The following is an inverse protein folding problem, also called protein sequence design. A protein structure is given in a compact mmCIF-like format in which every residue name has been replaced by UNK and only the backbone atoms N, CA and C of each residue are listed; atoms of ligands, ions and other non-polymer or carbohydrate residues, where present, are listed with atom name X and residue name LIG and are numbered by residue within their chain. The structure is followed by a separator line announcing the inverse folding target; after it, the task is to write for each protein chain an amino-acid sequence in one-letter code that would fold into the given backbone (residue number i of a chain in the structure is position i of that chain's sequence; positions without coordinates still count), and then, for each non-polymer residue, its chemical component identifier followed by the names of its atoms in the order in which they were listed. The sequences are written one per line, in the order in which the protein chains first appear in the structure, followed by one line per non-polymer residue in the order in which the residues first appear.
data_IF_960805644767
#
_entry.id   IF_960805644767
#
_cell.length_a   1.000
_cell.length_b   1.000
_cell.length_c   1.000
_cell.angle_alpha   90.00
_cell.angle_beta   90.00
_cell.angle_gamma   90.00
#
_symmetry.space_group_name_H-M   'P 1'
#
loop_
_entity.id
_entity.type
_entity.pdbx_description
1 polymer ?
#
# COMPACT_ATOMS: atom_id res chain seq x y z
N UNK A 1 37.52 1.52 -10.09
CA UNK A 1 36.97 0.88 -11.24
C UNK A 1 35.50 0.71 -11.11
N UNK A 2 34.88 1.42 -12.12
CA UNK A 2 33.93 1.90 -12.80
C UNK A 2 32.88 0.75 -13.41
N UNK A 3 31.83 0.09 -13.46
CA UNK A 3 30.86 -1.03 -14.46
C UNK A 3 29.60 -0.08 -14.02
N UNK A 4 29.59 0.60 -14.68
CA UNK A 4 28.50 1.59 -15.40
C UNK A 4 27.71 0.09 -16.25
N UNK A 5 27.45 -1.05 -16.18
CA UNK A 5 26.24 -1.76 -16.48
C UNK A 5 25.17 -1.56 -15.59
N UNK A 6 24.50 -0.29 -17.00
CA UNK A 6 23.09 -0.04 -16.99
C UNK A 6 21.98 -1.34 -16.52
N UNK A 7 21.24 -0.66 -15.42
CA UNK A 7 20.37 -1.76 -15.16
C UNK A 7 19.76 -2.36 -16.06
N UNK A 8 19.71 -3.71 -16.16
CA UNK A 8 19.43 -4.50 -17.12
C UNK A 8 17.66 -4.51 -16.74
N UNK A 9 16.90 -4.26 -17.83
CA UNK A 9 15.36 -4.31 -17.67
C UNK A 9 14.53 -5.10 -16.74
N UNK A 10 15.29 -6.43 -16.80
CA UNK A 10 14.74 -7.40 -15.67
C UNK A 10 14.81 -6.75 -14.34
N UNK A 11 16.05 -5.80 -13.99
CA UNK A 11 16.40 -5.02 -12.38
C UNK A 11 15.47 -4.03 -12.30
N UNK A 12 14.86 -3.45 -13.69
CA UNK A 12 13.71 -2.25 -13.63
C UNK A 12 12.56 -2.99 -13.57
N UNK A 13 12.38 -4.18 -13.52
CA UNK A 13 10.94 -4.79 -13.56
C UNK A 13 10.94 -5.09 -12.15
N UNK A 14 12.07 -5.47 -11.63
CA UNK A 14 11.99 -6.37 -10.32
C UNK A 14 11.97 -5.39 -9.32
N UNK A 15 12.37 -4.23 -9.54
CA UNK A 15 12.45 -3.74 -8.86
C UNK A 15 10.97 -2.39 -8.41
N UNK A 16 10.77 -2.46 -9.73
CA UNK A 16 9.13 -2.21 -9.94
C UNK A 16 8.32 -3.36 -9.06
N UNK A 17 8.54 -4.50 -9.57
CA UNK A 17 7.71 -5.24 -8.77
C UNK A 17 7.93 -5.27 -7.03
N UNK A 18 9.21 -4.72 -6.67
CA UNK A 18 9.10 -4.64 -5.06
C UNK A 18 8.58 -3.31 -4.37
N UNK A 19 8.32 -2.37 -5.00
CA UNK A 19 7.84 -1.21 -4.52
C UNK A 19 6.68 -1.61 -4.65
N UNK A 20 6.13 -2.03 -5.68
CA UNK A 20 4.61 -2.17 -6.09
C UNK A 20 4.03 -3.19 -5.04
N UNK A 21 4.95 -4.31 -4.33
CA UNK A 21 4.21 -5.26 -3.10
C UNK A 21 4.59 -4.57 -2.07
N UNK A 22 5.66 -3.73 -1.93
CA UNK A 22 5.45 -3.00 -0.94
C UNK A 22 4.81 -1.76 -0.26
N UNK A 23 4.35 -1.63 -1.32
CA UNK A 23 2.66 -0.22 -1.71
C UNK A 23 1.65 -0.86 -1.17
N UNK A 24 1.49 -1.96 -1.46
CA UNK A 24 0.27 -2.99 -1.58
C UNK A 24 0.09 -3.50 -0.46
N UNK A 25 1.28 -3.92 0.76
CA UNK A 25 1.44 -4.31 1.97
C UNK A 25 1.50 -3.31 3.37
N UNK A 26 2.25 -1.90 2.78
CA UNK A 26 1.82 -0.56 3.61
C UNK A 26 0.36 -0.05 3.51
N UNK A 27 -0.28 -0.12 2.16
CA UNK A 27 -2.15 0.04 2.57
C UNK A 27 -2.80 -0.78 3.21
N UNK A 28 -2.22 -2.13 2.82
CA UNK A 28 -3.22 -3.09 3.96
C UNK A 28 -2.82 -3.01 5.54
N UNK A 29 -1.74 -3.07 5.74
CA UNK A 29 -1.13 -2.45 7.09
C UNK A 29 -1.94 -1.38 7.42
N UNK A 30 -2.17 -0.59 6.95
CA UNK A 30 -2.90 0.97 7.06
C UNK A 30 -4.48 0.26 7.50
N UNK A 31 -4.96 -0.39 6.48
CA UNK A 31 -6.19 -0.48 6.75
C UNK A 31 -6.74 -1.36 7.63
N UNK A 32 -5.65 -2.44 7.70
CA UNK A 32 -6.12 -3.08 9.31
C UNK A 32 -5.55 -2.46 10.73
N UNK A 33 -4.82 -1.38 10.47
CA UNK A 33 -4.54 -0.49 11.82
C UNK A 33 -6.04 0.58 11.82
N UNK A 34 -6.15 0.95 11.05
CA UNK A 34 -8.29 1.24 11.19
C UNK A 34 -8.93 0.53 11.66
N UNK A 35 -9.20 -0.80 11.80
CA UNK A 35 -9.77 -1.58 11.79
C UNK A 35 -9.42 -1.59 13.03
N UNK A 36 -8.36 -1.58 14.16
CA UNK A 36 -7.08 -1.54 15.21
C UNK A 36 -7.83 -0.24 15.90
N UNK A 37 -7.69 0.65 14.89
CA UNK A 37 -8.10 2.25 15.96
C UNK A 37 -9.08 2.63 16.07
N UNK A 38 -10.31 1.44 15.44
CA UNK A 38 -12.11 1.93 15.10
C UNK A 38 -12.09 3.80 14.15
N UNK A 39 -11.23 3.71 13.47
CA UNK A 39 -11.11 4.43 12.08
C UNK A 39 -12.39 4.34 10.86
N UNK A 40 -13.18 4.51 11.04
CA UNK A 40 -14.32 5.02 9.65
C UNK A 40 -13.73 5.23 8.30
N UNK A 41 -13.95 4.03 7.63
CA UNK A 41 -14.04 4.90 5.95
C UNK A 41 -14.73 6.28 5.96
N UNK A 42 -14.34 7.31 5.22
CA UNK A 42 -15.23 8.80 5.08
C UNK A 42 -16.54 8.14 4.18
N UNK A 43 -16.09 6.89 3.11
CA UNK A 43 -17.65 6.95 2.06
C UNK A 43 -17.31 5.24 2.27
N UNK A 44 -18.74 4.78 2.79
CA UNK A 44 -18.98 3.23 2.95
C UNK A 44 -18.73 2.67 1.81
N UNK A 45 -18.53 2.93 0.59
CA UNK A 45 -18.32 2.46 -0.47
C UNK A 45 -16.67 1.90 -0.98
N UNK A 46 -15.81 2.94 0.33
CA UNK A 46 -14.53 2.38 0.72
C UNK A 46 -14.56 0.78 1.27
N UNK A 47 -15.36 0.57 2.34
CA UNK A 47 -15.26 -0.66 2.77
C UNK A 47 -15.60 -2.03 1.84
N UNK A 48 -15.91 -1.60 0.83
CA UNK A 48 -16.12 -2.89 -0.55
C UNK A 48 -14.97 -2.91 -1.60
N UNK A 49 -14.26 -1.61 -1.62
CA UNK A 49 -12.94 -1.48 -2.20
C UNK A 49 -11.98 -2.36 -1.48
N UNK A 50 -11.62 -2.11 -0.04
CA UNK A 50 -10.59 -2.50 1.13
C UNK A 50 -10.90 -3.72 0.67
N UNK A 51 -11.94 -4.50 1.09
CA UNK A 51 -11.89 -6.16 0.67
C UNK A 51 -11.84 -6.81 -0.77
N UNK A 52 -12.04 -5.79 -1.64
CA UNK A 52 -11.45 -6.39 -3.32
C UNK A 52 -9.95 -6.36 -3.25
N UNK A 53 -9.38 -4.92 -2.18
CA UNK A 53 -7.71 -5.41 -2.39
C UNK A 53 -7.30 -6.57 -1.40
N UNK A 54 -7.90 -7.26 -0.53
CA UNK A 54 -7.47 -8.09 0.14
C UNK A 54 -7.84 -9.29 -0.47
N UNK A 55 -8.79 -9.39 -1.52
CA UNK A 55 -9.17 -10.65 -2.50
C UNK A 55 -7.64 -10.11 -3.41
N UNK A 56 -7.94 -9.24 -3.77
CA UNK A 56 -6.60 -9.18 -4.97
C UNK A 56 -4.86 -9.01 -4.84
N UNK A 57 -5.08 -8.66 -3.60
CA UNK A 57 -3.98 -8.84 -2.82
C UNK A 57 -3.06 -10.43 -2.72
N UNK A 58 -3.94 -11.16 -2.13
CA UNK A 58 -4.48 -12.68 -2.06
C UNK A 58 -3.88 -13.67 -3.28
N UNK A 59 -5.05 -12.91 -4.62
CA UNK A 59 -4.71 -13.47 -5.76
C UNK A 59 -3.90 -13.13 -6.66
N UNK A 60 -3.07 -11.63 -6.28
CA UNK A 60 -1.53 -11.93 -7.29
C UNK A 60 -0.27 -12.06 -7.02
N UNK A 61 0.19 -12.87 -7.65
CA UNK A 61 1.24 -13.66 -7.31
C UNK A 61 2.66 -12.38 -7.06
N UNK A 62 3.54 -12.85 -6.32
CA UNK A 62 4.56 -12.05 -6.57
C UNK A 62 5.07 -10.96 -7.85
N UNK A 63 4.94 -9.69 -8.11
CA UNK A 63 5.16 -9.62 -9.76
C UNK A 63 3.99 -8.84 -10.28
N UNK A 64 2.64 -8.87 -10.36
CA UNK A 64 1.86 -8.79 -11.07
C UNK A 64 0.95 -7.86 -10.79
N UNK A 65 1.03 -6.61 -10.63
CA UNK A 65 -0.03 -4.98 -9.98
C UNK A 65 -1.14 -5.05 -11.46
N UNK A 66 -2.07 -6.19 -11.27
CA UNK A 66 -3.37 -5.41 -12.18
C UNK A 66 -3.77 -4.33 -11.75
N UNK A 67 -4.55 -3.37 -13.47
CA UNK A 67 -4.90 -2.33 -13.60
C UNK A 67 -5.90 -2.19 -11.85
N UNK A 68 -6.88 -2.92 -11.85
CA UNK A 68 -8.02 -2.80 -11.05
C UNK A 68 -7.21 -2.87 -9.49
N UNK A 69 -6.38 -3.37 -9.29
CA UNK A 69 -5.30 -3.25 -7.78
C UNK A 69 -5.13 -1.78 -7.41
N UNK A 70 -4.17 -1.39 -8.64
CA UNK A 70 -4.13 0.24 -8.54
C UNK A 70 -5.21 0.93 -8.69
N UNK A 71 -6.58 0.76 -9.15
CA UNK A 71 -7.49 1.42 -9.11
C UNK A 71 -8.34 2.00 -7.78
N UNK A 72 -8.34 0.27 -7.43
CA UNK A 72 -8.78 0.31 -5.94
C UNK A 72 -7.56 0.64 -4.63
N UNK A 73 -6.54 0.73 -4.89
CA UNK A 73 -5.84 1.14 -3.60
C UNK A 73 -5.79 2.55 -4.09
N UNK A 74 -5.78 3.32 -5.23
CA UNK A 74 -6.01 4.90 -5.42
C UNK A 74 -6.90 5.52 -5.35
N UNK A 75 -8.48 4.86 -4.92
CA UNK A 75 -9.24 4.95 -4.15
C UNK A 75 -9.51 5.51 -3.07
N UNK A 76 -9.00 3.77 -2.41
CA UNK A 76 -9.01 4.13 -0.91
C UNK A 76 -7.79 4.74 0.10
N UNK A 77 -6.62 5.29 -1.30
CA UNK A 77 -5.75 6.00 -0.76
C UNK A 77 -6.27 7.70 -0.51
N UNK A 78 -7.12 8.32 -1.19
CA UNK A 78 -7.78 9.02 -1.68
C UNK A 78 -8.66 9.30 -0.42
N UNK A 79 -9.23 8.22 0.15
CA UNK A 79 -10.41 8.04 0.99
C UNK A 79 -10.01 9.18 2.59
N UNK A 80 -10.21 9.75 3.00
CA UNK A 80 -10.47 10.91 4.64
C UNK A 80 -10.08 10.17 6.05
N UNK A 81 -10.59 8.78 6.00
CA UNK A 81 -10.48 7.70 6.86
C UNK A 81 -9.28 7.19 6.76
N UNK A 82 -8.59 6.56 5.78
CA UNK A 82 -7.75 6.30 5.34
C UNK A 82 -6.37 7.25 5.61
N UNK A 83 -6.35 8.73 5.07
CA UNK A 83 -5.60 9.42 5.29
C UNK A 83 -5.16 10.04 6.77
N UNK A 84 -6.64 9.88 7.79
CA UNK A 84 -6.13 9.95 8.71
C UNK A 84 -5.69 8.87 9.61
N UNK A 85 -5.79 7.65 9.53
CA UNK A 85 -4.99 6.77 9.75
C UNK A 85 -3.63 6.66 9.27
N UNK A 86 -3.92 6.86 8.22
CA UNK A 86 -2.06 7.03 7.59
C UNK A 86 -1.24 8.13 8.50
N UNK A 87 -1.87 9.75 9.13
CA UNK A 87 -1.22 10.63 9.47
C UNK A 87 -0.62 10.29 11.26
N UNK A 88 -1.91 8.83 11.94
CA UNK A 88 -1.62 8.90 12.90
C UNK A 88 -1.09 7.60 12.98
N UNK A 89 -0.40 6.34 12.11
CA UNK A 89 0.34 6.03 11.72
C UNK A 89 2.05 6.41 11.70
N UNK A 90 1.90 7.58 11.25
CA UNK A 90 3.30 8.24 11.30
C UNK A 90 3.44 9.29 13.06
N UNK A 91 2.34 9.57 13.75
CA UNK A 91 2.78 9.69 14.92
C UNK A 91 3.18 8.47 15.84
N UNK A 92 2.60 7.21 15.11
CA UNK A 92 3.21 6.17 15.79
C UNK A 92 4.86 5.61 15.48
N UNK A 93 4.96 5.97 14.54
CA UNK A 93 6.66 5.51 14.04
C UNK A 93 7.13 6.08 14.12
N UNK A 94 7.19 7.94 14.17
CA UNK A 94 7.82 9.43 14.90
C UNK A 94 8.37 8.85 16.46
N UNK A 95 7.27 8.33 16.99
CA UNK A 95 7.95 7.93 18.65
C UNK A 95 9.35 6.96 19.20
N UNK A 96 8.90 5.99 17.66
CA UNK A 96 9.96 5.39 18.31
C UNK A 96 11.40 5.11 17.53
N UNK A 97 11.54 6.51 16.48
CA UNK A 97 12.95 7.06 16.68
C UNK A 97 13.05 8.35 17.21
N UNK A 98 12.50 8.51 18.62
CA UNK A 98 13.08 9.74 19.32
C UNK A 98 13.70 9.16 20.81
N UNK A 99 14.91 8.75 20.69
CA UNK A 99 16.26 8.82 21.25
C UNK A 99 17.49 8.02 20.46
#
# INVERSE_FOLDING_TARGET
IIHEAGYSEEECKQYRVVVYSNTIQSVIAIIRAMGHLKIDFGDAARADDARQLFVLAGTTEEGVVSSDLTGVMRRLWTDSGVQNCFLRSREYQLNDSAS
#
